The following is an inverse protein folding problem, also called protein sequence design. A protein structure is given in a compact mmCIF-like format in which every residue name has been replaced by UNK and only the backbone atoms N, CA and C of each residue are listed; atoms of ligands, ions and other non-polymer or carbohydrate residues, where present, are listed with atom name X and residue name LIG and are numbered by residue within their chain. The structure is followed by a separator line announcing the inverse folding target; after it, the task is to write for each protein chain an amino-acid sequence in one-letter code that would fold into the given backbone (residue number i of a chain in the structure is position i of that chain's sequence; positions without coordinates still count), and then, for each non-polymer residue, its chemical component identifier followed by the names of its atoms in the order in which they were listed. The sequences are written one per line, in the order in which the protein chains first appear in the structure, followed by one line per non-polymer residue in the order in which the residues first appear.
data_IF_586452799997
#
_entry.id   IF_586452799997
#
_cell.length_a   1.000
_cell.length_b   1.000
_cell.length_c   1.000
_cell.angle_alpha   90.00
_cell.angle_beta   90.00
_cell.angle_gamma   90.00
#
_symmetry.space_group_name_H-M   'P 1'
#
loop_
_entity.id
_entity.type
_entity.pdbx_description
1 polymer ?
#
# COMPACT_ATOMS: atom_id res chain seq x y z
N UNK A 1 -30.25 -8.39 9.18
CA UNK A 1 -30.41 -7.13 9.99
C UNK A 1 -29.45 -6.24 10.56
N UNK A 2 -28.77 -5.54 9.72
CA UNK A 2 -27.32 -4.45 10.17
C UNK A 2 -27.52 -4.24 11.62
N UNK A 3 -26.00 -4.77 12.41
CA UNK A 3 -26.34 -4.44 13.82
C UNK A 3 -25.40 -3.13 14.23
N UNK A 4 -26.45 -1.94 14.30
CA UNK A 4 -26.57 -0.63 14.84
C UNK A 4 -25.59 0.08 15.33
N UNK A 5 -25.29 -1.23 16.58
CA UNK A 5 -24.46 -0.57 17.78
C UNK A 5 -22.69 -1.43 17.57
N UNK A 6 -22.98 -2.44 16.76
CA UNK A 6 -21.27 -2.98 16.15
C UNK A 6 -20.95 -1.71 15.14
N UNK A 7 -21.84 -1.15 14.61
CA UNK A 7 -21.39 -0.14 13.26
C UNK A 7 -20.71 1.26 14.08
N UNK A 8 -21.73 1.58 14.82
CA UNK A 8 -21.51 2.77 15.75
C UNK A 8 -20.28 2.70 16.77
N UNK A 9 -20.01 1.30 17.49
CA UNK A 9 -18.37 1.24 17.82
C UNK A 9 -17.32 1.58 16.95
N UNK A 10 -17.83 0.70 15.51
CA UNK A 10 -16.71 0.88 15.06
C UNK A 10 -16.25 2.72 14.79
N UNK A 11 -17.33 3.26 14.26
CA UNK A 11 -17.12 4.78 13.73
C UNK A 11 -16.80 5.28 15.02
N UNK A 12 -17.05 5.15 16.32
CA UNK A 12 -16.28 5.60 17.32
C UNK A 12 -14.83 5.55 17.57
N UNK A 13 -14.75 4.09 17.19
CA UNK A 13 -12.96 4.03 17.66
C UNK A 13 -12.34 4.50 16.41
N UNK A 14 -13.02 4.41 15.83
CA UNK A 14 -12.32 4.86 14.33
C UNK A 14 -11.89 6.76 14.16
N UNK A 15 -13.02 7.24 14.80
CA UNK A 15 -12.76 8.55 15.17
C UNK A 15 -11.70 8.86 16.40
N UNK A 16 -11.30 7.87 17.55
CA UNK A 16 -10.68 8.10 18.55
C UNK A 16 -9.41 7.70 17.80
N UNK A 17 -9.28 6.28 16.93
CA UNK A 17 -7.54 6.12 16.10
C UNK A 17 -7.32 7.10 15.51
N UNK A 18 -8.33 8.13 14.86
CA UNK A 18 -8.01 8.95 13.57
C UNK A 18 -7.68 9.92 14.31
N UNK A 19 -8.29 10.62 15.43
CA UNK A 19 -8.23 11.59 16.29
C UNK A 19 -6.33 11.41 17.30
N UNK A 20 -6.18 10.21 17.61
CA UNK A 20 -4.73 9.92 17.96
C UNK A 20 -3.56 10.11 16.55
N UNK A 21 -4.49 9.86 15.61
CA UNK A 21 -2.99 9.90 15.04
C UNK A 21 -2.72 11.14 14.10
N UNK A 22 -4.16 12.36 14.04
CA UNK A 22 -3.63 13.45 13.51
C UNK A 22 -2.88 13.88 15.29
N UNK A 23 -2.76 13.83 16.28
CA UNK A 23 -2.69 13.76 17.58
C UNK A 23 -1.01 13.95 17.37
N UNK A 24 -0.41 12.59 16.39
CA UNK A 24 0.99 12.64 17.06
C UNK A 24 1.47 13.00 15.63
N UNK A 25 0.79 13.69 14.40
CA UNK A 25 1.08 14.44 13.24
C UNK A 25 1.52 15.68 13.94
N UNK A 26 0.56 16.61 14.86
CA UNK A 26 0.82 18.11 14.90
C UNK A 26 2.06 17.68 16.08
N UNK A 27 1.82 16.61 16.96
CA UNK A 27 3.47 16.87 17.97
C UNK A 27 4.29 16.57 17.13
N UNK A 28 4.77 15.78 15.81
CA UNK A 28 6.07 15.77 15.15
C UNK A 28 5.95 17.35 14.29
N UNK A 29 5.23 17.88 13.90
CA UNK A 29 5.03 19.31 13.38
C UNK A 29 5.54 20.36 13.98
N UNK A 30 4.83 20.62 15.47
CA UNK A 30 5.12 21.58 16.20
C UNK A 30 5.92 21.19 16.65
N UNK A 31 6.48 20.29 17.19
CA UNK A 31 7.32 19.69 18.21
C UNK A 31 8.96 20.67 17.20
N UNK A 32 8.68 19.85 15.99
CA UNK A 32 9.89 20.24 14.85
C UNK A 32 10.10 21.95 14.50
N UNK A 33 9.05 22.64 14.89
CA UNK A 33 9.60 24.33 15.23
C UNK A 33 9.59 24.69 16.11
N UNK A 34 9.20 23.72 17.47
CA UNK A 34 9.22 25.14 18.60
C UNK A 34 10.41 24.02 19.72
N UNK A 35 11.35 22.80 19.16
CA UNK A 35 11.70 22.44 19.68
C UNK A 35 12.88 22.21 19.71
N UNK A 36 14.42 22.47 20.12
CA UNK A 36 15.56 23.01 19.55
C UNK A 36 16.09 21.26 19.82
N UNK A 37 15.48 20.46 20.21
CA UNK A 37 16.37 19.09 20.69
C UNK A 37 15.73 17.53 19.97
N UNK A 38 16.17 17.06 18.92
CA UNK A 38 15.92 16.12 18.19
C UNK A 38 15.60 14.90 19.59
N UNK A 39 16.19 15.00 20.69
CA UNK A 39 16.08 13.65 21.59
C UNK A 39 14.69 14.10 21.99
N UNK A 40 14.18 15.43 22.99
CA UNK A 40 12.80 15.46 22.90
C UNK A 40 11.87 15.38 21.85
N UNK A 41 12.00 15.45 20.63
CA UNK A 41 11.00 15.43 19.74
C UNK A 41 11.07 13.66 19.52
N UNK A 42 11.94 12.94 19.57
CA UNK A 42 11.54 11.77 19.61
C UNK A 42 11.02 10.95 20.88
N UNK A 43 11.00 11.68 22.03
CA UNK A 43 10.24 10.74 23.04
C UNK A 43 8.65 11.07 23.03
N UNK A 44 8.00 12.45 22.15
CA UNK A 44 6.60 12.82 22.77
C UNK A 44 6.10 11.93 21.47
N UNK A 45 6.66 11.00 20.64
CA UNK A 45 5.92 10.01 19.82
C UNK A 45 5.54 8.55 20.80
N UNK A 46 5.88 8.67 22.69
CA UNK A 46 5.60 7.66 22.89
C UNK A 46 4.32 7.89 23.98
N UNK A 47 3.57 9.31 23.47
CA UNK A 47 2.20 9.65 24.31
C UNK A 47 1.54 9.23 23.46
N UNK A 48 1.16 9.63 21.75
CA UNK A 48 0.44 8.63 21.42
C UNK A 48 0.54 7.20 21.05
N UNK A 49 1.91 6.35 20.87
CA UNK A 49 1.72 4.76 21.33
C UNK A 49 1.13 4.28 22.73
N UNK A 50 1.69 5.16 23.58
CA UNK A 50 0.41 4.38 24.68
C UNK A 50 -0.94 4.42 24.48
N UNK A 51 -1.36 6.07 23.94
CA UNK A 51 -2.66 5.77 23.88
C UNK A 51 -3.22 5.02 22.90
N UNK A 52 -2.68 4.60 21.88
CA UNK A 52 -3.21 3.53 20.82
C UNK A 52 -2.82 2.29 21.31
N UNK A 53 -2.18 1.20 22.14
CA UNK A 53 -1.75 0.77 22.71
C UNK A 53 -3.56 0.43 23.79
N UNK A 54 -3.58 1.43 24.27
CA UNK A 54 -4.67 1.24 25.28
C UNK A 54 -5.83 1.48 24.98
N UNK A 55 -5.91 1.93 23.60
CA UNK A 55 -7.29 2.03 22.93
C UNK A 55 -7.71 0.57 21.80
N UNK A 56 -6.51 -0.18 21.99
CA UNK A 56 -6.96 -1.50 21.22
C UNK A 56 -7.60 -2.35 22.58
N UNK A 57 -6.79 -2.01 23.79
CA UNK A 57 -7.29 -3.00 25.16
C UNK A 57 -8.55 -2.43 25.34
N UNK A 58 -9.25 -1.32 25.05
CA UNK A 58 -10.52 -0.99 25.58
C UNK A 58 -11.49 -1.22 24.13
N UNK A 59 -10.93 -1.56 23.40
CA UNK A 59 -11.90 -2.11 22.14
C UNK A 59 -12.18 -2.98 22.67
N UNK A 60 -11.17 -4.29 23.05
CA UNK A 60 -11.87 -5.39 23.33
C UNK A 60 -12.16 -5.70 24.54
N UNK A 61 -12.33 -4.97 25.40
CA UNK A 61 -13.45 -4.65 26.85
C UNK A 61 -13.67 -5.94 27.64
N UNK A 62 -14.66 -6.96 26.79
CA UNK A 62 -15.03 -8.05 27.62
C UNK A 62 -14.50 -9.05 26.87
N UNK A 63 -14.18 -9.45 25.64
CA UNK A 63 -13.55 -10.36 24.79
C UNK A 63 -11.73 -10.57 24.83
N UNK A 64 -11.30 -11.32 25.07
CA UNK A 64 -9.79 -11.84 25.25
C UNK A 64 -9.51 -12.30 23.82
N UNK A 65 -8.33 -11.31 23.29
CA UNK A 65 -7.62 -11.82 22.20
C UNK A 65 -6.24 -12.75 22.68
N UNK A 66 -6.55 -13.75 21.57
CA UNK A 66 -5.05 -14.29 21.92
C UNK A 66 -3.91 -13.37 21.74
N UNK A 67 -2.97 -13.01 22.69
CA UNK A 67 -1.48 -11.90 22.66
C UNK A 67 -0.92 -11.82 21.56
N UNK A 68 -0.39 -12.92 20.99
CA UNK A 68 -0.49 -12.97 19.70
C UNK A 68 -0.93 -11.96 18.28
N UNK A 69 -1.98 -11.87 18.56
CA UNK A 69 -3.13 -11.57 17.83
C UNK A 69 -3.12 -9.89 18.36
N UNK A 70 -3.15 -9.67 19.27
CA UNK A 70 -3.36 -8.52 20.16
C UNK A 70 -1.94 -7.53 19.59
N UNK A 71 -0.46 -8.12 19.96
CA UNK A 71 0.45 -7.28 19.64
C UNK A 71 0.38 -7.36 18.55
N UNK A 72 -0.02 -7.87 17.37
CA UNK A 72 0.05 -7.90 16.09
C UNK A 72 -0.69 -6.87 15.71
N UNK A 73 -2.19 -6.46 16.37
CA UNK A 73 -2.79 -5.34 15.25
C UNK A 73 -2.02 -4.03 15.80
N UNK A 74 -1.95 -4.18 17.51
CA UNK A 74 -1.26 -2.76 18.25
C UNK A 74 -0.02 -2.48 17.18
N UNK A 75 0.86 -3.48 16.89
CA UNK A 75 2.05 -3.05 16.13
C UNK A 75 1.57 -2.50 14.57
N UNK A 76 0.51 -2.70 14.08
CA UNK A 76 -0.14 -1.78 13.20
C UNK A 76 -0.67 -1.00 13.35
N UNK A 77 -1.07 -0.74 14.51
CA UNK A 77 -1.44 0.85 14.91
C UNK A 77 -0.46 1.33 15.13
N UNK A 78 0.66 0.89 15.52
CA UNK A 78 2.04 1.61 16.18
C UNK A 78 2.30 2.23 14.96
N UNK A 79 2.63 1.38 13.90
CA UNK A 79 3.28 1.75 12.52
C UNK A 79 2.70 2.91 11.59
N UNK A 80 1.13 2.63 11.72
CA UNK A 80 0.46 3.57 10.96
C UNK A 80 0.70 5.39 11.72
N UNK A 81 0.38 5.50 12.75
CA UNK A 81 0.45 6.31 13.85
C UNK A 81 2.13 7.03 13.79
N UNK A 82 3.23 6.14 13.89
CA UNK A 82 4.49 6.39 13.50
C UNK A 82 4.78 7.18 12.30
N UNK A 83 4.02 6.56 11.17
CA UNK A 83 4.21 7.48 9.28
C UNK A 83 3.27 8.67 10.20
N UNK A 84 2.06 8.98 10.76
CA UNK A 84 1.59 10.11 10.82
C UNK A 84 2.65 11.52 11.20
N UNK A 85 3.15 10.72 12.77
CA UNK A 85 4.28 11.65 13.23
C UNK A 85 5.27 12.03 12.13
N UNK A 86 6.35 10.76 11.95
CA UNK A 86 7.01 11.27 10.78
C UNK A 86 6.49 11.90 9.91
N UNK A 87 5.62 12.37 9.16
CA UNK A 87 4.53 13.47 8.34
C UNK A 87 5.09 14.55 8.41
N UNK A 88 4.85 14.80 9.74
CA UNK A 88 5.16 16.14 10.89
C UNK A 88 6.17 16.42 11.04
N UNK A 89 6.80 15.27 11.55
CA UNK A 89 8.43 15.59 11.77
C UNK A 89 9.19 16.04 10.17
N UNK A 90 8.80 15.61 9.45
CA UNK A 90 9.63 15.81 7.74
C UNK A 90 9.09 16.92 7.22
N UNK A 91 7.92 17.57 7.60
CA UNK A 91 6.82 18.73 6.87
C UNK A 91 7.88 19.67 6.72
N UNK A 92 8.54 20.71 7.95
CA UNK A 92 9.29 21.78 7.81
C UNK A 92 10.24 21.92 7.09
N UNK A 93 11.61 20.60 7.04
CA UNK A 93 12.21 20.69 6.20
C UNK A 93 12.19 20.42 4.39
N UNK A 94 11.06 20.30 4.38
CA UNK A 94 10.55 19.96 2.80
C UNK A 94 11.37 21.33 1.99
N UNK A 95 12.27 21.12 1.11
CA UNK A 95 12.48 22.44 -0.19
C UNK A 95 11.26 22.58 -0.92
N UNK A 96 9.91 21.12 -1.44
CA UNK A 96 9.44 21.17 -2.36
C UNK A 96 8.04 22.76 -1.86
N UNK A 97 7.98 23.51 -3.01
CA UNK A 97 6.60 24.30 -2.75
C UNK A 97 5.28 23.82 -2.46
N UNK A 98 5.01 22.42 -3.30
CA UNK A 98 3.88 22.05 -2.66
C UNK A 98 3.82 21.00 -2.01
N UNK A 99 4.69 21.51 -0.72
CA UNK A 99 4.82 20.16 0.48
C UNK A 99 3.64 20.22 1.15
N UNK A 100 2.91 21.03 1.60
CA UNK A 100 1.75 21.40 2.29
C UNK A 100 0.68 20.07 1.66
N UNK A 101 1.05 19.71 0.75
CA UNK A 101 -0.16 18.43 -0.35
C UNK A 101 0.28 17.19 0.45
N UNK A 102 1.70 17.33 1.29
CA UNK A 102 1.96 15.56 1.54
C UNK A 102 0.87 14.84 2.61
N UNK A 103 0.85 15.77 3.77
CA UNK A 103 -0.26 15.48 4.74
C UNK A 103 -1.72 15.53 4.38
N UNK A 104 -1.91 16.58 3.56
CA UNK A 104 -3.26 16.08 2.93
C UNK A 104 -3.74 14.92 2.26
N UNK A 105 -2.96 14.70 1.71
CA UNK A 105 -3.17 13.07 0.51
C UNK A 105 -3.07 12.10 1.66
N UNK A 106 -1.96 12.07 2.66
CA UNK A 106 -1.70 11.14 3.50
C UNK A 106 -2.07 11.05 4.59
N UNK A 107 -2.63 11.90 5.54
CA UNK A 107 -3.49 11.83 6.81
C UNK A 107 -4.45 11.17 6.38
N UNK A 108 -5.42 11.48 5.38
CA UNK A 108 -7.23 10.82 4.64
C UNK A 108 -6.17 9.50 4.58
N UNK A 109 -5.37 8.88 4.25
CA UNK A 109 -5.28 7.40 3.57
C UNK A 109 -4.81 6.36 4.76
N UNK A 110 -3.98 7.15 5.46
CA UNK A 110 -3.56 6.79 7.52
C UNK A 110 -4.87 6.70 7.98
N UNK A 111 -6.12 7.60 8.04
CA UNK A 111 -7.49 7.13 8.81
C UNK A 111 -7.88 6.37 8.01
N UNK A 112 -7.77 5.62 6.51
CA UNK A 112 -8.46 4.69 5.73
C UNK A 112 -8.24 3.94 6.28
N UNK A 113 -6.63 3.44 6.53
CA UNK A 113 -5.76 2.21 7.16
C UNK A 113 -6.37 2.05 8.53
N UNK A 114 -6.55 2.98 9.37
CA UNK A 114 -7.36 3.17 10.49
C UNK A 114 -8.58 1.86 10.44
N UNK A 115 -9.23 2.70 9.86
CA UNK A 115 -10.61 1.74 9.57
C UNK A 115 -10.60 0.21 9.31
N UNK A 116 -9.84 0.17 8.38
CA UNK A 116 -9.03 -1.23 7.93
C UNK A 116 -8.84 -2.10 9.04
N UNK A 117 -7.85 -1.53 10.21
CA UNK A 117 -7.56 -2.38 10.70
C UNK A 117 -8.05 -2.51 12.50
N UNK A 118 -9.50 -1.61 12.31
CA UNK A 118 -10.12 -2.24 12.88
C UNK A 118 -10.89 -3.14 12.33
N UNK A 119 -11.63 -3.09 11.74
CA UNK A 119 -12.32 -4.10 10.82
C UNK A 119 -11.34 -5.32 10.73
N UNK A 120 -10.01 -5.64 10.68
CA UNK A 120 -9.38 -6.23 11.06
C UNK A 120 -9.13 -7.32 12.59
N UNK A 121 -8.89 -6.38 13.59
CA UNK A 121 -9.43 -6.45 14.98
C UNK A 121 -10.18 -7.10 15.25
N UNK A 122 -11.46 -6.55 14.73
CA UNK A 122 -12.98 -7.27 14.87
C UNK A 122 -12.77 -8.59 14.11
N UNK A 123 -12.24 -8.92 13.03
CA UNK A 123 -12.02 -9.95 12.49
C UNK A 123 -11.76 -11.36 14.03
N UNK A 124 -10.75 -10.81 14.45
CA UNK A 124 -10.15 -11.55 15.05
C UNK A 124 -10.79 -11.91 16.06
N UNK A 125 -11.82 -11.14 16.48
CA UNK A 125 -12.64 -10.88 18.07
C UNK A 125 -13.89 -12.29 17.44
N UNK A 126 -14.27 -12.14 16.10
CA UNK A 126 -15.19 -12.78 15.50
C UNK A 126 -14.55 -14.25 15.68
N UNK A 127 -13.43 -14.28 15.26
CA UNK A 127 -12.99 -15.81 14.86
C UNK A 127 -12.77 -16.57 16.11
N UNK A 128 -12.56 -15.91 17.49
CA UNK A 128 -12.66 -16.64 18.74
C UNK A 128 -13.66 -16.86 19.58
N UNK A 129 -15.15 -16.10 18.99
CA UNK A 129 -16.43 -16.47 19.60
C UNK A 129 -16.89 -17.70 18.21
N UNK A 130 -16.39 -17.99 17.60
CA UNK A 130 -17.05 -19.41 16.91
C UNK A 130 -15.75 -20.40 17.08
N UNK A 131 -15.12 -20.57 18.21
CA UNK A 131 -14.59 -21.42 18.96
C UNK A 131 -15.04 -22.66 19.61
N UNK A 132 -16.11 -22.57 20.56
CA UNK A 132 -16.74 -24.00 20.40
C UNK A 132 -17.74 -24.23 19.34
N UNK A 133 -17.83 -25.23 18.99
CA UNK A 133 -19.05 -25.95 18.82
C UNK A 133 -19.38 -25.44 17.23
N UNK A 134 -18.84 -26.17 16.20
CA UNK A 134 -19.99 -25.69 14.74
C UNK A 134 -19.18 -27.61 14.21
N UNK A 135 -19.61 -28.93 14.46
CA UNK A 135 -20.01 -29.61 13.35
C UNK A 135 -20.24 -29.19 12.21
N UNK A 136 -19.40 -29.55 11.19
CA UNK A 136 -19.94 -29.13 9.71
C UNK A 136 -21.07 -29.65 9.85
N UNK A 137 -22.12 -28.52 9.54
CA UNK A 137 -23.39 -28.58 8.75
C UNK A 137 -23.07 -28.62 7.50
N UNK A 138 -23.82 -29.96 6.84
CA UNK A 138 -23.07 -30.14 5.32
C UNK A 138 -23.73 -29.09 4.80
N UNK A 139 -22.42 -28.47 3.79
CA UNK A 139 -22.71 -27.63 2.76
C UNK A 139 -23.91 -28.00 2.03
N UNK A 140 -24.85 -27.04 2.31
CA UNK A 140 -25.76 -26.20 0.96
C UNK A 140 -25.24 -26.81 -0.19
N UNK A 141 -25.55 -27.19 -0.93
CA UNK A 141 -25.12 -27.46 -2.88
C UNK A 141 -25.52 -26.42 -3.04
N UNK A 142 -25.33 -25.49 -3.08
CA UNK A 142 -26.16 -23.85 -3.95
C UNK A 142 -25.88 -24.59 -5.47
N UNK A 143 -26.76 -24.96 -5.96
CA UNK A 143 -26.83 -25.57 -7.64
C UNK A 143 -26.25 -24.14 -8.14
N UNK A 144 -24.85 -23.75 -8.63
CA UNK A 144 -24.52 -22.81 -9.46
C UNK A 144 -24.89 -23.03 -11.28
N UNK A 145 -25.39 -22.38 -11.55
CA UNK A 145 -25.62 -22.44 -13.07
C UNK A 145 -24.65 -21.51 -13.72
N UNK A 146 -23.01 -21.39 -12.77
CA UNK A 146 -21.69 -20.72 -13.19
C UNK A 146 -21.03 -22.14 -13.39
N UNK A 147 -19.82 -22.01 -13.76
CA UNK A 147 -18.77 -22.28 -13.63
C UNK A 147 -17.90 -22.03 -12.04
N UNK A 148 -17.52 -23.19 -11.32
CA UNK A 148 -17.29 -23.04 -9.94
C UNK A 148 -15.88 -23.67 -9.77
N UNK A 149 -14.59 -22.89 -9.57
CA UNK A 149 -13.19 -23.56 -9.63
C UNK A 149 -13.28 -23.56 -8.21
N UNK A 150 -12.57 -25.23 -7.74
CA UNK A 150 -11.97 -25.26 -6.43
C UNK A 150 -10.50 -25.07 -6.43
N UNK A 151 -10.14 -24.20 -5.22
CA UNK A 151 -8.23 -23.62 -5.25
C UNK A 151 -8.22 -24.56 -4.00
N UNK A 152 -7.49 -24.78 -3.45
CA UNK A 152 -7.02 -25.17 -1.76
C UNK A 152 -8.66 -25.58 -0.70
N UNK A 153 -9.28 -26.17 -1.20
CA UNK A 153 -10.44 -26.23 -0.46
C UNK A 153 -11.64 -25.52 -0.44
N UNK A 154 -11.09 -24.28 -1.40
CA UNK A 154 -12.17 -22.81 -1.53
C UNK A 154 -13.02 -23.17 -2.99
N UNK A 155 -14.13 -22.76 -3.04
CA UNK A 155 -14.76 -22.52 -4.10
C UNK A 155 -14.55 -21.27 -4.44
N UNK A 156 -14.39 -21.11 -5.80
CA UNK A 156 -14.42 -19.20 -6.19
C UNK A 156 -15.44 -19.38 -7.37
N UNK A 157 -16.13 -18.35 -7.15
CA UNK A 157 -17.58 -18.04 -8.26
C UNK A 157 -17.62 -16.65 -8.12
N UNK A 158 -17.62 -16.12 -9.15
CA UNK A 158 -17.64 -14.54 -9.36
C UNK A 158 -18.64 -14.42 -10.50
N UNK A 159 -19.04 -12.97 -10.29
CA UNK A 159 -19.74 -12.08 -11.17
C UNK A 159 -19.28 -11.58 -12.07
N UNK A 160 -19.84 -12.11 -12.93
CA UNK A 160 -19.64 -11.10 -14.47
C UNK A 160 -19.30 -9.88 -14.39
N UNK A 161 -20.21 -9.01 -13.67
CA UNK A 161 -19.62 -7.49 -13.44
C UNK A 161 -18.68 -7.31 -12.48
N UNK A 162 -17.97 -8.27 -11.55
CA UNK A 162 -16.50 -8.04 -10.99
C UNK A 162 -15.57 -7.85 -12.25
N UNK A 163 -15.97 -9.33 -12.95
CA UNK A 163 -14.48 -9.75 -14.24
C UNK A 163 -14.07 -8.45 -15.01
N UNK A 164 -16.05 -7.60 -15.20
CA UNK A 164 -15.83 -6.39 -15.97
C UNK A 164 -15.17 -5.30 -15.91
N UNK A 165 -15.13 -5.16 -14.16
CA UNK A 165 -14.45 -4.45 -13.46
C UNK A 165 -13.07 -4.59 -13.25
N UNK A 166 -12.16 -5.69 -12.92
CA UNK A 166 -10.89 -5.71 -13.62
C UNK A 166 -10.59 -5.58 -14.43
N UNK A 167 -11.10 -5.81 -15.93
CA UNK A 167 -10.75 -5.65 -17.20
C UNK A 167 -10.46 -4.27 -17.66
N UNK A 168 -11.58 -3.35 -17.07
CA UNK A 168 -11.83 -2.06 -17.35
C UNK A 168 -11.43 -1.16 -16.52
N UNK A 169 -11.66 -0.94 -15.40
CA UNK A 169 -11.18 -0.62 -13.73
C UNK A 169 -9.98 -0.50 -13.47
N UNK A 170 -8.90 -1.82 -13.98
CA UNK A 170 -7.69 -1.77 -13.18
C UNK A 170 -7.25 -0.55 -14.42
N UNK A 171 -6.96 -1.02 -15.80
CA UNK A 171 -6.67 -0.18 -16.58
C UNK A 171 -6.45 1.20 -16.40
N UNK A 172 -8.15 2.12 -16.21
CA UNK A 172 -8.68 2.89 -16.16
C UNK A 172 -8.28 4.00 -14.58
N UNK A 173 -8.00 3.20 -13.52
CA UNK A 173 -7.32 3.72 -12.52
C UNK A 173 -6.14 3.44 -12.16
N UNK A 174 -5.66 2.37 -12.76
CA UNK A 174 -4.05 2.64 -12.99
C UNK A 174 -3.37 3.93 -13.38
N UNK A 175 -4.09 4.13 -14.82
CA UNK A 175 -3.96 5.41 -15.71
C UNK A 175 -4.49 6.78 -14.53
N UNK A 176 -5.47 7.22 -14.18
CA UNK A 176 -5.56 8.19 -13.30
C UNK A 176 -4.62 8.36 -11.59
N UNK A 177 -4.51 7.06 -11.45
CA UNK A 177 -3.52 7.08 -10.12
C UNK A 177 -2.28 7.68 -10.56
N UNK A 178 -1.45 7.62 -11.90
CA UNK A 178 -0.58 7.79 -12.44
C UNK A 178 -0.49 9.53 -12.80
N UNK A 179 -1.40 9.48 -13.35
CA UNK A 179 -2.12 11.00 -13.83
C UNK A 179 -1.62 11.89 -12.40
N UNK A 180 -2.34 11.69 -11.59
CA UNK A 180 -2.67 12.15 -10.25
C UNK A 180 -1.14 12.32 -9.88
N UNK A 181 -0.54 11.31 -9.42
CA UNK A 181 1.22 11.65 -9.13
C UNK A 181 1.98 12.24 -9.40
N UNK A 182 1.77 12.43 -11.19
CA UNK A 182 2.48 13.28 -12.69
C UNK A 182 2.30 14.58 -11.97
N UNK A 183 1.42 15.05 -11.27
CA UNK A 183 0.60 16.66 -11.10
C UNK A 183 1.52 16.77 -10.22
N UNK A 184 2.00 18.59 -10.40
CA UNK A 184 2.87 18.93 -9.45
C UNK A 184 2.82 19.49 -8.05
N UNK A 185 1.31 18.71 -7.79
CA UNK A 185 1.33 19.46 -6.33
C UNK A 185 1.85 17.47 -5.34
N UNK A 186 1.90 16.57 -6.25
CA UNK A 186 2.58 15.95 -5.76
C UNK A 186 4.73 15.40 -5.90
N UNK A 187 4.98 16.44 -6.23
CA UNK A 187 6.49 16.92 -6.54
C UNK A 187 7.14 16.56 -5.02
N UNK A 188 6.53 16.91 -3.71
CA UNK A 188 6.87 16.19 -2.19
C UNK A 188 7.48 15.05 -2.65
N UNK A 189 6.81 13.91 -3.31
CA UNK A 189 7.25 12.75 -3.39
C UNK A 189 8.64 12.79 -4.29
N UNK A 190 8.90 13.41 -5.10
CA UNK A 190 10.06 13.59 -5.99
C UNK A 190 11.55 13.76 -4.88
N UNK A 191 11.09 14.82 -4.01
CA UNK A 191 11.88 15.02 -2.79
C UNK A 191 12.21 14.43 -2.38
N UNK A 192 11.35 13.20 -1.51
CA UNK A 192 11.52 11.79 -0.85
C UNK A 192 12.39 11.32 -1.42
N UNK A 193 11.91 10.88 -2.91
CA UNK A 193 12.79 9.46 -3.72
C UNK A 193 14.05 10.02 -3.80
N UNK A 194 14.58 11.26 -4.66
CA UNK A 194 16.34 11.71 -4.85
C UNK A 194 16.83 12.03 -3.38
N UNK A 195 16.26 12.55 -2.35
CA UNK A 195 17.20 13.02 -1.09
C UNK A 195 17.36 11.49 -0.14
N UNK A 196 16.78 10.33 -0.83
CA UNK A 196 17.10 9.24 0.09
C UNK A 196 18.06 8.48 -1.15
N UNK A 197 17.56 8.66 -2.24
CA UNK A 197 18.58 8.35 -2.93
C UNK A 197 20.45 8.66 -3.01
N UNK A 198 20.02 9.83 -2.99
CA UNK A 198 21.24 10.96 -2.92
C UNK A 198 22.46 10.18 -1.35
N UNK A 199 21.28 10.43 0.10
CA UNK A 199 21.76 9.66 0.61
C UNK A 199 22.78 8.45 0.99
N UNK A 200 21.97 7.31 -0.04
CA UNK A 200 22.30 6.14 -0.08
C UNK A 200 23.26 6.14 -0.83
N UNK A 201 23.50 7.01 -2.12
CA UNK A 201 24.91 7.16 -2.54
C UNK A 201 26.07 7.39 -2.25
N UNK A 202 25.75 8.73 -1.36
CA UNK A 202 27.13 8.86 -0.68
C UNK A 202 27.39 8.23 0.64
N UNK A 203 26.42 7.47 1.16
CA UNK A 203 26.82 6.29 2.17
C UNK A 203 26.93 5.46 2.09
N UNK A 204 27.21 4.61 0.61
CA UNK A 204 27.49 3.17 -0.03
C UNK A 204 28.88 3.75 -0.82
N UNK A 205 29.18 5.07 -1.66
CA UNK A 205 29.57 5.17 -2.74
C UNK A 205 30.71 6.56 -2.33
N UNK A 206 30.59 6.70 -1.51
CA UNK A 206 31.12 8.41 -0.99
C UNK A 206 31.32 9.11 -2.63
N UNK A 207 30.20 9.10 -3.34
CA UNK A 207 30.41 10.03 -4.41
C UNK A 207 29.85 11.57 -4.19
N UNK A 208 29.77 12.13 -3.35
CA UNK A 208 29.21 13.44 -2.95
C UNK A 208 28.02 14.15 -3.64
N UNK A 209 27.64 13.28 -4.25
CA UNK A 209 26.39 13.67 -4.93
C UNK A 209 25.41 14.51 -3.82
N UNK A 210 24.32 15.19 -4.63
CA UNK A 210 23.77 16.31 -4.37
C UNK A 210 22.36 16.52 -4.96
N UNK A 211 21.44 16.56 -4.46
CA UNK A 211 20.11 16.61 -4.38
C UNK A 211 19.75 18.31 -4.73
N UNK A 212 19.54 18.79 -5.92
CA UNK A 212 19.10 20.14 -6.22
C UNK A 212 17.78 20.91 -6.58
N UNK A 213 16.97 20.96 -6.02
CA UNK A 213 15.72 21.62 -6.14
C UNK A 213 15.89 22.88 -7.18
N UNK A 214 15.22 22.97 -8.29
CA UNK A 214 15.30 23.88 -9.39
C UNK A 214 13.93 23.61 -9.88
N UNK A 215 12.46 24.97 -9.83
CA UNK A 215 11.32 24.53 -10.11
C UNK A 215 11.12 25.35 -11.34
N UNK A 216 12.17 25.22 -11.98
CA UNK A 216 12.32 25.81 -13.78
C UNK A 216 12.14 25.22 -14.16
N UNK A 217 11.39 25.01 -15.28
CA UNK A 217 11.39 24.00 -16.38
C UNK A 217 10.85 23.05 -15.84
N UNK A 218 11.31 21.51 -16.97
CA UNK A 218 10.71 20.19 -16.64
C UNK A 218 11.22 19.47 -15.80
N UNK A 219 12.33 19.82 -14.91
CA UNK A 219 12.89 18.87 -14.14
C UNK A 219 12.97 19.78 -12.59
N UNK A 220 12.28 19.61 -11.64
CA UNK A 220 12.11 19.89 -10.81
C UNK A 220 13.18 19.85 -9.62
N UNK A 221 13.59 18.84 -9.78
CA UNK A 221 14.90 17.77 -8.95
C UNK A 221 15.74 17.05 -10.14
N UNK A 222 17.05 17.45 -9.24
CA UNK A 222 18.37 16.68 -10.15
C UNK A 222 19.12 16.44 -9.44
N UNK A 223 19.80 15.36 -9.75
CA UNK A 223 20.99 14.87 -9.06
C UNK A 223 22.03 15.49 -9.64
N UNK A 224 23.18 16.46 -8.78
CA UNK A 224 24.20 17.53 -9.30
C UNK A 224 25.58 16.80 -8.50
N UNK A 225 26.82 17.15 -9.06
CA UNK A 225 27.83 16.97 -8.83
C UNK A 225 28.28 15.79 -8.77
N UNK A 226 27.96 14.87 -10.04
CA UNK A 226 28.18 13.64 -10.27
C UNK A 226 29.53 12.87 -10.87
N UNK A 227 30.24 13.47 -9.99
CA UNK A 227 31.98 13.88 -10.40
C UNK A 227 32.25 14.93 -11.75
N UNK A 228 32.72 14.67 -12.73
CA UNK A 228 32.95 15.19 -13.96
C UNK A 228 31.39 15.06 -15.13
N UNK A 229 30.59 14.40 -14.64
CA UNK A 229 29.33 13.83 -15.59
C UNK A 229 28.60 14.86 -15.21
N UNK A 230 27.48 15.18 -16.23
CA UNK A 230 26.13 16.46 -16.56
C UNK A 230 25.49 15.92 -15.32
N UNK A 231 24.70 16.74 -15.09
CA UNK A 231 23.29 16.22 -14.03
C UNK A 231 22.30 15.57 -14.49
N UNK A 232 21.62 15.25 -13.56
CA UNK A 232 20.72 14.20 -14.31
C UNK A 232 19.21 14.82 -13.52
N UNK A 233 18.35 14.83 -14.54
CA UNK A 233 16.89 15.23 -14.02
C UNK A 233 15.89 14.23 -13.73
N UNK A 234 15.27 14.42 -12.22
CA UNK A 234 14.42 13.69 -12.10
C UNK A 234 12.85 13.51 -12.32
N UNK A 235 12.49 12.49 -13.24
CA UNK A 235 11.27 12.67 -13.40
C UNK A 235 9.72 11.83 -12.83
N UNK A 236 8.86 11.67 -12.84
CA UNK A 236 7.77 10.91 -12.19
C UNK A 236 8.36 9.07 -12.11
N UNK A 237 8.56 9.16 -13.30
CA UNK A 237 8.96 7.83 -13.53
C UNK A 237 10.18 7.41 -12.88
N UNK A 238 10.87 8.26 -12.32
CA UNK A 238 11.95 7.40 -11.36
C UNK A 238 11.47 7.27 -9.93
N UNK A 239 10.09 7.90 -9.52
CA UNK A 239 9.49 7.37 -8.21
C UNK A 239 9.53 6.21 -8.08
N UNK A 240 9.16 5.67 -9.22
CA UNK A 240 8.69 3.89 -9.43
C UNK A 240 7.26 3.66 -9.31
N UNK A 241 6.96 5.00 -9.30
CA UNK A 241 4.94 5.45 -9.21
C UNK A 241 4.24 4.31 -10.15
N UNK A 242 5.02 4.39 -11.59
CA UNK A 242 3.86 3.42 -12.75
C UNK A 242 3.47 2.36 -12.22
N UNK A 243 4.75 1.47 -11.79
CA UNK A 243 4.66 0.08 -11.38
C UNK A 243 3.68 -0.16 -10.31
N UNK A 244 3.46 0.99 -9.02
CA UNK A 244 2.86 0.54 -8.21
C UNK A 244 1.36 0.73 -8.92
N UNK A 245 1.17 1.57 -9.39
CA UNK A 245 -0.03 1.88 -9.73
C UNK A 245 -0.88 1.04 -10.79
N UNK A 246 0.13 0.42 -11.96
CA UNK A 246 -0.68 -0.93 -12.10
C UNK A 246 -1.01 -1.94 -11.33
N UNK A 247 -0.18 -2.19 -10.30
CA UNK A 247 -0.22 -2.95 -9.50
C UNK A 247 -1.60 -2.47 -8.38
N UNK A 248 -1.47 -1.74 -7.74
CA UNK A 248 -2.69 -0.84 -7.37
C UNK A 248 -3.91 -0.62 -7.98
N UNK A 249 -4.21 -0.62 -9.77
CA UNK A 249 -5.22 -0.85 -10.39
C UNK A 249 -5.68 -2.10 -10.01
N UNK A 250 -4.73 -2.92 -10.47
CA UNK A 250 -4.86 -4.86 -10.15
C UNK A 250 -5.30 -5.29 -8.68
N UNK A 251 -5.34 -4.74 -7.51
CA UNK A 251 -4.95 -5.48 -6.40
C UNK A 251 -6.68 -4.73 -5.90
N UNK A 252 -6.71 -3.37 -6.20
CA UNK A 252 -8.34 -2.57 -6.11
C UNK A 252 -9.27 -3.55 -6.44
N UNK A 253 -9.36 -3.29 -8.08
CA UNK A 253 -10.19 -3.88 -8.71
C UNK A 253 -10.50 -5.79 -8.60
N UNK A 254 -9.45 -6.36 -8.54
CA UNK A 254 -9.09 -7.88 -7.99
C UNK A 254 -10.47 -8.72 -7.84
N UNK A 255 -11.37 -9.22 -8.40
CA UNK A 255 -12.70 -9.64 -8.00
C UNK A 255 -12.63 -10.32 -6.45
N UNK A 256 -13.69 -10.48 -6.22
CA UNK A 256 -14.04 -11.20 -5.08
C UNK A 256 -14.93 -11.94 -5.03
N UNK A 257 -14.64 -13.66 -4.74
CA UNK A 257 -15.55 -14.36 -4.48
C UNK A 257 -17.03 -14.63 -4.25
N UNK A 258 -17.95 -15.00 -4.44
CA UNK A 258 -19.48 -14.80 -4.17
C UNK A 258 -19.52 -15.65 -3.30
N UNK A 259 -18.46 -16.67 -2.72
CA UNK A 259 -18.64 -17.64 -1.12
C UNK A 259 -18.54 -16.77 -0.33
N UNK A 260 -19.27 -16.81 0.86
CA UNK A 260 -18.61 -15.99 2.03
C UNK A 260 -17.73 -16.53 2.90
N UNK A 261 -17.09 -17.50 3.10
CA UNK A 261 -16.02 -17.87 3.46
C UNK A 261 -14.98 -17.91 2.51
N UNK A 262 -14.61 -17.43 1.55
CA UNK A 262 -13.62 -17.41 0.40
C UNK A 262 -13.21 -16.17 0.41
N UNK A 263 -14.59 -15.21 0.63
CA UNK A 263 -14.40 -13.80 0.44
C UNK A 263 -13.83 -13.24 1.94
N UNK A 264 -13.84 -14.16 2.99
CA UNK A 264 -13.52 -13.61 4.08
C UNK A 264 -12.47 -12.72 4.28
N UNK A 265 -12.34 -11.25 5.10
CA UNK A 265 -11.10 -10.62 5.05
C UNK A 265 -10.89 -10.02 4.07
N UNK A 266 -11.51 -10.14 2.62
CA UNK A 266 -10.83 -9.73 1.95
C UNK A 266 -10.09 -8.09 2.05
N UNK A 267 -10.41 -7.23 2.52
CA UNK A 267 -10.38 -5.83 2.26
C UNK A 267 -9.14 -6.05 3.08
N UNK A 268 -8.60 -6.57 4.08
CA UNK A 268 -7.07 -6.56 4.57
C UNK A 268 -6.43 -7.48 3.66
N UNK A 269 -6.60 -8.52 3.14
CA UNK A 269 -5.83 -9.49 2.14
C UNK A 269 -5.31 -8.76 0.56
N UNK A 270 -6.42 -7.26 0.59
CA UNK A 270 -5.76 -6.70 -0.62
C UNK A 270 -4.96 -5.39 -0.23
N UNK A 271 -5.16 -4.60 1.14
CA UNK A 271 -4.74 -3.43 1.57
C UNK A 271 -3.30 -4.04 1.98
N UNK A 272 -3.27 -5.25 2.71
CA UNK A 272 -1.77 -5.99 3.09
C UNK A 272 -1.07 -6.02 1.41
N UNK A 273 -1.62 -6.52 0.70
CA UNK A 273 -0.67 -6.67 -0.74
C UNK A 273 -0.41 -5.09 -1.71
N UNK A 274 -1.28 -4.26 -0.97
CA UNK A 274 -1.14 -3.03 -1.66
C UNK A 274 0.08 -2.51 -0.96
N UNK A 275 0.51 -2.43 0.45
CA UNK A 275 0.96 -1.60 1.38
C UNK A 275 2.74 -2.69 0.87
N UNK A 276 2.67 -3.95 1.36
CA UNK A 276 3.59 -4.92 0.86
C UNK A 276 4.62 -5.02 -0.89
N UNK A 277 3.20 -4.67 -1.86
CA UNK A 277 3.95 -4.31 -3.17
C UNK A 277 4.54 -2.83 -3.52
N UNK A 278 3.86 -2.07 -2.66
CA UNK A 278 4.30 -0.52 -2.66
C UNK A 278 5.95 -0.31 -2.49
N UNK A 279 5.79 -1.11 -0.61
CA UNK A 279 7.47 -0.94 -0.76
C UNK A 279 8.35 -1.50 -1.09
N UNK A 280 8.13 -2.49 -1.87
CA UNK A 280 8.97 -3.62 -2.40
C UNK A 280 9.17 -2.89 -3.72
N UNK A 281 8.07 -2.28 -4.40
CA UNK A 281 8.80 -1.59 -5.82
C UNK A 281 9.38 0.10 -5.15
N UNK A 282 9.29 0.36 -3.87
CA UNK A 282 9.98 1.60 -3.99
C UNK A 282 11.18 1.21 -3.27
N UNK A 283 11.48 0.37 -2.78
CA UNK A 283 12.81 -0.25 -2.51
C UNK A 283 13.68 -0.42 -3.71
N UNK A 284 13.20 -1.37 -4.48
CA UNK A 284 13.64 -1.81 -5.69
C UNK A 284 14.08 -0.70 -6.86
N UNK A 285 13.24 0.03 -6.96
CA UNK A 285 13.53 1.34 -7.66
C UNK A 285 14.43 2.15 -6.74
N UNK A 286 14.13 2.32 -5.54
CA UNK A 286 15.89 3.50 -5.19
C UNK A 286 17.10 2.43 -5.37
N UNK A 287 17.19 1.16 -5.30
CA UNK A 287 18.28 0.36 -5.78
C UNK A 287 18.38 0.44 -6.90
N UNK A 288 17.69 0.23 -7.61
CA UNK A 288 17.74 0.95 -9.50
C UNK A 288 18.60 2.06 -9.96
N UNK A 289 18.26 3.03 -9.25
CA UNK A 289 18.59 4.55 -9.34
C UNK A 289 20.12 4.58 -8.72
N UNK A 290 20.29 3.78 -7.60
CA UNK A 290 21.95 4.06 -6.94
C UNK A 290 22.65 3.01 -7.66
N UNK A 291 22.03 1.65 -8.58
CA UNK A 291 23.09 1.30 -9.05
C UNK A 291 23.31 2.37 -11.08
N UNK A 292 22.17 2.82 -11.25
CA UNK A 292 22.08 3.30 -12.43
C UNK A 292 23.15 4.51 -12.04
N UNK A 293 22.80 5.26 -11.20
CA UNK A 293 23.78 6.88 -10.94
C UNK A 293 25.23 6.39 -10.75
N UNK A 294 25.68 5.56 -10.61
CA UNK A 294 26.86 4.62 -9.47
C UNK A 294 27.89 4.52 -11.04
N UNK A 295 26.90 3.33 -11.88
CA UNK A 295 27.59 3.00 -12.98
C UNK A 295 27.74 4.62 -14.07
N UNK A 296 27.08 5.63 -14.11
CA UNK A 296 26.89 6.76 -14.84
C UNK A 296 28.24 7.08 -14.23
N UNK A 297 28.46 7.29 -13.15
CA UNK A 297 29.82 8.20 -12.30
C UNK A 297 31.20 7.56 -12.50
N UNK A 298 31.02 5.77 -12.97
CA UNK A 298 32.40 5.66 -12.92
C UNK A 298 32.41 5.41 -14.50
N UNK A 299 31.20 5.54 -15.46
CA UNK A 299 31.63 6.19 -17.01
C UNK A 299 30.84 5.58 -17.78
N UNK A 300 30.52 4.73 -17.40
CA UNK A 300 29.05 3.82 -18.66
C UNK A 300 28.23 4.92 -18.59
N UNK A 301 27.67 4.75 -20.71
CA UNK A 301 27.09 5.72 -21.01
C UNK A 301 25.56 5.88 -20.33
N UNK A 302 25.16 6.93 -19.81
CA UNK A 302 23.29 7.08 -19.30
C UNK A 302 22.32 6.01 -20.48
N UNK A 303 21.98 6.13 -21.62
CA UNK A 303 21.50 5.11 -22.15
C UNK A 303 21.60 3.54 -22.20
N UNK A 304 22.95 3.22 -22.46
CA UNK A 304 22.80 1.84 -21.66
C UNK A 304 21.90 1.38 -20.71
N UNK A 305 22.51 2.51 -19.55
CA UNK A 305 22.33 1.71 -18.61
C UNK A 305 21.10 1.88 -17.92
N UNK A 306 20.10 2.94 -18.55
CA UNK A 306 19.26 3.33 -17.79
C UNK A 306 18.06 2.38 -18.83
N UNK A 307 18.03 1.81 -19.72
CA UNK A 307 17.34 1.32 -20.49
C UNK A 307 17.20 -0.35 -19.86
N UNK A 308 18.81 -0.90 -19.99
CA UNK A 308 19.13 -2.08 -19.47
C UNK A 308 18.55 -2.36 -17.88
N UNK A 309 19.06 -1.66 -16.84
CA UNK A 309 18.65 -1.80 -15.93
C UNK A 309 16.98 -1.60 -15.38
N UNK A 310 16.22 -0.73 -16.17
CA UNK A 310 15.23 -0.43 -15.69
C UNK A 310 14.45 -1.62 -16.71
N UNK A 311 14.97 -2.55 -17.67
CA UNK A 311 14.27 -3.79 -17.81
C UNK A 311 14.13 -5.08 -16.83
N UNK A 312 15.22 -4.87 -16.03
CA UNK A 312 15.50 -5.89 -14.96
C UNK A 312 14.27 -5.40 -13.68
N UNK A 313 13.67 -4.84 -13.90
CA UNK A 313 12.46 -4.14 -12.91
C UNK A 313 11.46 -5.52 -13.41
N UNK A 314 11.40 -5.84 -14.51
CA UNK A 314 10.13 -6.83 -14.84
C UNK A 314 10.39 -8.37 -14.18
N UNK A 315 11.23 -8.49 -13.37
CA UNK A 315 11.71 -9.78 -12.72
C UNK A 315 10.90 -9.50 -11.48
N UNK A 316 11.33 -8.25 -10.71
CA UNK A 316 10.42 -7.88 -9.57
C UNK A 316 8.64 -7.81 -9.50
N UNK A 317 8.62 -7.41 -11.04
CA UNK A 317 6.60 -7.68 -11.21
C UNK A 317 6.78 -8.76 -11.21
N UNK A 318 7.14 -9.99 -11.51
CA UNK A 318 6.61 -11.57 -11.31
C UNK A 318 7.03 -11.99 -10.25
N UNK A 319 7.69 -11.55 -9.26
CA UNK A 319 7.66 -11.88 -7.87
C UNK A 319 6.58 -11.39 -7.04
N UNK A 320 6.48 -10.18 -7.47
CA UNK A 320 5.19 -9.65 -7.10
C UNK A 320 3.63 -10.23 -6.97
N UNK A 321 3.72 -10.60 -8.13
CA UNK A 321 2.24 -11.36 -9.25
C UNK A 321 1.96 -12.91 -8.13
N UNK A 322 3.29 -13.56 -7.81
CA UNK A 322 3.68 -14.80 -7.14
C UNK A 322 3.07 -14.13 -5.64
N UNK A 323 3.53 -12.97 -5.07
CA UNK A 323 3.22 -12.97 -3.59
C UNK A 323 1.69 -12.38 -3.39
N UNK A 324 1.17 -11.98 -4.65
CA UNK A 324 0.24 -11.55 -4.51
C UNK A 324 -0.77 -12.29 -4.73
N UNK A 325 -0.80 -13.73 -5.67
CA UNK A 325 -1.34 -14.92 -6.00
C UNK A 325 -1.56 -15.68 -4.26
N UNK A 326 -0.57 -15.68 -3.51
CA UNK A 326 -0.09 -15.97 -2.05
C UNK A 326 -1.45 -15.21 -1.52
N UNK A 327 -1.73 -13.97 -1.17
CA UNK A 327 -2.63 -13.24 -0.68
C UNK A 327 -3.87 -12.90 -0.95
N UNK A 328 -3.78 -13.09 -2.51
CA UNK A 328 -5.42 -12.78 -3.22
C UNK A 328 -5.41 -13.67 -4.35
N UNK A 329 -5.28 -15.22 -3.90
CA UNK A 329 -5.88 -15.97 -5.34
C UNK A 329 -6.57 -15.60 -6.00
N UNK A 330 -7.65 -14.76 -5.68
CA UNK A 330 -8.98 -14.67 -6.68
C UNK A 330 -8.68 -13.79 -7.88
N UNK A 331 -6.54 -13.29 -7.97
CA UNK A 331 -6.84 -12.41 -9.15
C UNK A 331 -6.09 -13.47 -10.17
N UNK A 332 -5.67 -14.45 -9.81
CA UNK A 332 -5.32 -15.53 -10.91
C UNK A 332 -6.47 -16.44 -10.99
N UNK A 333 -7.22 -16.95 -10.23
CA UNK A 333 -8.54 -17.69 -10.54
C UNK A 333 -9.43 -16.91 -10.87
N UNK A 334 -9.53 -16.01 -11.32
CA UNK A 334 -11.01 -14.84 -11.65
C UNK A 334 -10.58 -14.94 -13.58
N UNK A 335 -9.00 -14.74 -13.55
CA UNK A 335 -8.58 -15.10 -15.04
C UNK A 335 -8.55 -16.41 -15.49
N UNK A 336 -8.79 -17.34 -14.63
CA UNK A 336 -8.86 -18.65 -15.31
C UNK A 336 -10.10 -19.21 -15.40
N UNK A 337 -11.18 -18.63 -14.34
CA UNK A 337 -12.85 -18.21 -14.92
C UNK A 337 -13.24 -17.33 -16.12
N UNK A 338 -12.70 -16.46 -15.97
CA UNK A 338 -12.97 -15.78 -17.23
C UNK A 338 -12.65 -16.08 -18.48
N UNK A 339 -11.28 -17.27 -18.58
CA UNK A 339 -11.19 -18.35 -19.85
C UNK A 339 -12.30 -19.22 -20.00
N UNK A 340 -12.77 -19.87 -18.71
CA UNK A 340 -13.47 -21.06 -18.72
C UNK A 340 -15.02 -20.50 -19.29
N UNK A 341 -15.04 -19.63 -18.92
CA UNK A 341 -16.79 -18.74 -19.31
C UNK A 341 -16.58 -18.69 -21.09
N UNK A 342 -15.43 -17.99 -21.68
CA UNK A 342 -15.09 -17.86 -22.79
C UNK A 342 -15.39 -19.09 -23.73
N UNK A 343 -14.77 -20.29 -22.97
CA UNK A 343 -14.51 -21.61 -23.38
C UNK A 343 -16.13 -21.78 -23.33
N UNK A 344 -16.61 -21.91 -22.85
CA UNK A 344 -18.37 -22.89 -22.41
C UNK A 344 -19.20 -21.80 -23.81
N UNK A 345 -18.92 -20.45 -23.74
CA UNK A 345 -19.78 -19.70 -24.78
C UNK A 345 -19.20 -20.41 -26.09
N UNK A 346 -17.73 -20.44 -26.66
CA UNK A 346 -17.65 -20.70 -28.15
C UNK A 346 -17.74 -22.52 -28.53
N UNK A 347 -18.06 -23.05 -27.27
CA UNK A 347 -17.81 -24.28 -27.32
C UNK A 347 -19.51 -24.80 -27.59
N UNK A 348 -20.40 -24.04 -26.90
CA UNK A 348 -22.37 -23.95 -27.88
C UNK A 348 -22.27 -24.87 -26.14
N UNK A 349 -21.75 -25.65 -25.29
CA UNK A 349 -22.24 -25.70 -23.87
C UNK A 349 -23.21 -25.59 -22.97
N UNK A 350 -23.52 -24.16 -23.50
CA UNK A 350 -24.48 -23.52 -22.77
C UNK A 350 -26.18 -23.56 -22.85
N UNK A 351 -26.44 -24.47 -23.44
CA UNK A 351 -27.68 -24.76 -23.34
C UNK A 351 -27.91 -26.73 -24.05
N UNK A 352 -28.03 -27.59 -22.51
CA UNK A 352 -28.73 -28.53 -22.46
C UNK A 352 -29.29 -28.52 -20.92
N UNK A 353 -30.69 -27.80 -21.49
CA UNK A 353 -31.94 -27.63 -19.89
C UNK A 353 -32.80 -28.34 -21.00
#
# INVERSE_FOLDING_TARGET
MFDKKSLIKKLLFWSIFTANLIFAYLLGYWGTIFGSSLAFLYFLVIIPIILSVFSVRLYESNRRIILKKEVLISVYFILNLLFAYLIGLYLPFMESIRRDFFPIFMLPMLAILNFVLIKRLQYYLDEEVKKPESEKEPLEEIKYDKPVIEYEDKKYIFSIESLLLLAIGAPLSAYLIYIFFDLEINYWLHEIVVKQTVYFLNLLFDMGVQATYSPIGKYHWSFTNIGSRSSIGFETFCTGVQAICVFAGVIIFAPHSQDKDTSRDIIWRKTKSLIISSVIFYAVNIIRMLIQIYLYYIGYAWDDIHYSISAASSFIAAIIVLLMHKWIPEFIISLIYAYSLIKQKITGRSKKK
#
